data_IF_815151437576
#
_entry.id   IF_815151437576
#
_cell.length_a   1.000
_cell.length_b   1.000
_cell.length_c   1.000
_cell.angle_alpha   90.00
_cell.angle_beta   90.00
_cell.angle_gamma   90.00
#
_symmetry.space_group_name_H-M   'P 1'
#
loop_
_entity.id
_entity.type
_entity.pdbx_description
1 polymer ?
#
# COMPACT_ATOMS: atom_id res chain seq x y z
N UNK A 1 -15.40 14.91 10.34
CA UNK A 1 -16.05 14.35 9.45
C UNK A 1 -15.78 15.27 7.50
N UNK A 2 -15.88 13.78 7.31
CA UNK A 2 -15.46 14.25 5.92
C UNK A 2 -17.30 14.76 5.55
N UNK A 3 -17.31 15.82 4.52
CA UNK A 3 -18.18 16.82 3.69
C UNK A 3 -18.56 15.57 2.73
N UNK A 4 -19.95 15.21 3.02
CA UNK A 4 -20.08 14.39 2.42
C UNK A 4 -19.53 13.08 1.47
N UNK A 5 -20.67 12.42 1.07
CA UNK A 5 -20.07 11.02 0.43
C UNK A 5 -19.63 10.98 -1.02
N UNK A 6 -19.77 11.62 -1.76
CA UNK A 6 -19.69 12.58 -3.13
C UNK A 6 -17.89 12.86 -3.16
N UNK A 7 -17.94 13.80 -2.16
CA UNK A 7 -15.97 14.09 -1.85
C UNK A 7 -15.36 13.10 -1.49
N UNK A 8 -16.04 11.86 -0.76
CA UNK A 8 -14.91 11.12 -0.01
C UNK A 8 -14.66 9.99 -1.74
N UNK A 9 -15.73 9.38 -2.32
CA UNK A 9 -16.09 8.94 -3.55
C UNK A 9 -14.50 9.89 -4.26
N UNK A 10 -14.81 10.60 -4.76
CA UNK A 10 -13.60 11.58 -5.34
C UNK A 10 -12.90 11.77 -5.04
N UNK A 11 -12.66 11.76 -3.69
CA UNK A 11 -11.23 11.62 -2.63
C UNK A 11 -10.28 10.52 -2.96
N UNK A 12 -11.11 9.30 -2.74
CA UNK A 12 -10.39 7.80 -3.15
C UNK A 12 -9.86 7.78 -4.81
N UNK A 13 -10.99 7.95 -5.69
CA UNK A 13 -10.39 8.09 -6.98
C UNK A 13 -9.45 8.82 -7.56
N UNK A 14 -9.44 9.96 -6.92
CA UNK A 14 -8.06 10.84 -6.88
C UNK A 14 -6.90 10.09 -6.83
N UNK A 15 -6.66 9.74 -5.42
CA UNK A 15 -5.89 8.95 -4.68
C UNK A 15 -5.64 7.81 -5.28
N UNK A 16 -6.25 6.87 -5.77
CA UNK A 16 -6.26 5.62 -6.70
C UNK A 16 -5.68 5.80 -7.92
N UNK A 17 -6.25 6.83 -8.92
CA UNK A 17 -4.99 7.38 -9.89
C UNK A 17 -4.33 7.60 -9.96
N UNK A 18 -3.69 8.74 -9.11
CA UNK A 18 -2.59 8.85 -9.25
C UNK A 18 -1.75 7.89 -8.36
N UNK A 19 -1.86 7.29 -7.76
CA UNK A 19 -1.06 6.38 -7.90
C UNK A 19 -0.87 5.02 -8.90
N UNK A 20 -1.55 5.21 -9.87
CA UNK A 20 -1.57 4.35 -10.42
C UNK A 20 -0.75 4.89 -12.26
N UNK A 21 -0.78 6.21 -12.03
CA UNK A 21 -0.22 7.07 -12.78
C UNK A 21 1.34 6.94 -12.48
N UNK A 22 1.79 7.38 -11.31
CA UNK A 22 3.23 7.34 -10.49
C UNK A 22 3.92 5.88 -10.12
N UNK A 23 2.77 4.82 -10.83
CA UNK A 23 3.80 2.79 -10.53
C UNK A 23 3.50 3.54 -12.29
N UNK A 24 2.84 3.91 -12.93
CA UNK A 24 3.09 3.57 -14.56
C UNK A 24 4.25 4.21 -15.22
N UNK A 25 4.50 5.52 -14.42
CA UNK A 25 5.47 6.62 -14.88
C UNK A 25 7.13 5.70 -14.23
N UNK A 26 7.63 5.10 -13.04
CA UNK A 26 8.59 5.31 -12.16
C UNK A 26 8.45 3.05 -12.98
N UNK A 27 7.90 2.78 -12.91
CA UNK A 27 8.22 1.18 -12.83
C UNK A 27 7.96 0.63 -14.51
N UNK A 28 7.63 1.29 -15.19
CA UNK A 28 7.54 0.95 -16.84
C UNK A 28 8.43 1.31 -17.53
N UNK A 29 9.28 0.81 -18.51
CA UNK A 29 10.64 1.16 -19.32
C UNK A 29 10.08 2.68 -20.16
N UNK A 30 10.49 3.71 -19.64
CA UNK A 30 10.16 4.23 -20.99
C UNK A 30 10.95 4.29 -22.20
N UNK A 31 10.34 3.22 -23.25
CA UNK A 31 10.88 3.76 -24.17
C UNK A 31 12.43 3.42 -24.51
N UNK A 32 12.86 2.28 -24.10
CA UNK A 32 14.48 1.94 -23.95
C UNK A 32 15.28 2.61 -22.48
N UNK A 33 14.67 3.54 -21.91
CA UNK A 33 15.10 3.94 -20.61
C UNK A 33 15.56 2.92 -19.15
N UNK A 34 16.24 3.21 -18.30
CA UNK A 34 16.24 2.90 -17.45
C UNK A 34 15.27 3.08 -16.19
N UNK A 35 14.72 2.11 -15.58
CA UNK A 35 13.75 2.49 -14.81
C UNK A 35 13.92 2.56 -13.49
N UNK A 36 13.34 3.30 -12.97
CA UNK A 36 13.49 4.33 -11.98
C UNK A 36 12.82 3.93 -10.43
N UNK A 37 11.67 2.98 -11.13
CA UNK A 37 11.06 2.42 -9.75
C UNK A 37 11.22 0.90 -9.61
N UNK A 38 10.53 0.18 -8.65
CA UNK A 38 10.82 -1.21 -8.50
C UNK A 38 10.55 -1.65 -9.58
N UNK A 39 10.58 -2.85 -10.24
CA UNK A 39 10.26 -4.05 -11.28
C UNK A 39 8.76 -4.73 -11.17
N UNK A 40 8.47 -4.17 -9.72
CA UNK A 40 7.66 -5.20 -9.52
C UNK A 40 6.80 -4.70 -8.15
N UNK A 41 5.48 -4.57 -8.02
CA UNK A 41 4.89 -3.63 -7.14
C UNK A 41 3.57 -4.26 -6.84
N UNK A 42 3.49 -4.67 -5.16
CA UNK A 42 3.00 -5.50 -4.64
C UNK A 42 1.36 -4.50 -3.75
N UNK A 43 0.19 -4.56 -4.35
CA UNK A 43 -0.55 -3.66 -3.85
C UNK A 43 -1.76 -4.55 -3.04
N UNK A 44 -1.52 -4.53 -1.80
CA UNK A 44 -1.93 -5.14 -1.04
C UNK A 44 -3.04 -4.15 -0.20
N UNK A 45 -4.81 -4.85 -0.62
CA UNK A 45 -5.80 -3.93 -0.22
C UNK A 45 -6.89 -4.65 0.85
N UNK A 46 -7.42 -4.20 1.90
CA UNK A 46 -8.21 -4.71 2.23
C UNK A 46 -10.02 -4.79 1.61
N UNK A 47 -10.61 -5.96 1.73
CA UNK A 47 -11.95 -5.41 1.31
C UNK A 47 -12.70 -7.17 2.56
N UNK A 48 -13.03 -5.63 3.41
CA UNK A 48 -13.17 -6.69 5.11
C UNK A 48 -14.10 -5.43 5.63
N UNK A 49 -15.97 -5.40 4.46
CA UNK A 49 -16.56 -4.34 5.59
C UNK A 49 -16.61 -2.88 4.51
N UNK A 50 -17.71 -2.79 4.43
CA UNK A 50 -18.20 -1.62 3.19
C UNK A 50 -17.46 -0.16 2.86
N UNK A 51 -16.75 0.22 3.96
CA UNK A 51 -15.46 1.47 3.85
C UNK A 51 -14.75 1.18 3.08
N UNK A 52 -14.16 -0.32 3.32
CA UNK A 52 -12.75 -1.04 2.73
C UNK A 52 -13.15 -1.71 1.36
N UNK A 53 -14.25 -2.01 1.52
CA UNK A 53 -14.99 -2.31 -0.25
C UNK A 53 -14.59 -1.34 -0.93
N UNK A 54 -15.27 0.18 -1.04
CA UNK A 54 -15.51 1.76 -1.61
C UNK A 54 -13.54 1.63 -1.77
N UNK A 55 -13.19 1.68 -0.61
CA UNK A 55 -11.51 1.76 -0.86
C UNK A 55 -10.94 0.80 -2.07
N UNK A 56 -11.10 -0.84 -1.93
CA UNK A 56 -10.44 -1.37 -2.96
C UNK A 56 -11.10 -1.21 -3.79
N UNK A 57 -12.68 -1.17 -4.66
CA UNK A 57 -13.10 -1.01 -5.48
C UNK A 57 -12.60 0.29 -6.38
N UNK A 58 -12.42 1.70 -6.02
CA UNK A 58 -11.61 2.43 -5.96
C UNK A 58 -10.12 1.92 -6.69
N UNK A 59 -9.49 1.31 -6.30
CA UNK A 59 -7.93 0.93 -6.77
C UNK A 59 -7.99 0.00 -7.46
N UNK A 60 -9.16 -0.93 -8.06
CA UNK A 60 -9.17 -2.03 -9.04
C UNK A 60 -9.74 -1.20 -10.42
N UNK A 61 -10.65 -0.24 -9.99
CA UNK A 61 -11.46 0.63 -11.05
C UNK A 61 -9.96 1.78 -11.52
N UNK A 62 -9.29 2.35 -10.90
CA UNK A 62 -8.05 3.13 -11.33
C UNK A 62 -7.47 2.12 -12.21
N UNK A 63 -6.61 0.84 -11.96
CA UNK A 63 -5.57 0.31 -12.22
C UNK A 63 -6.39 -0.25 -13.42
N UNK A 64 -7.75 -0.31 -13.55
CA UNK A 64 -8.19 -1.11 -15.00
C UNK A 64 -8.78 -0.37 -15.80
N UNK A 65 -8.55 1.09 -15.36
CA UNK A 65 -8.63 2.24 -16.68
C UNK A 65 -7.33 2.60 -16.79
N UNK A 66 -6.16 2.33 -16.16
CA UNK A 66 -4.81 2.52 -16.42
C UNK A 66 -4.41 1.69 -17.65
N UNK A 67 -4.68 0.26 -17.15
CA UNK A 67 -4.26 -0.41 -18.18
C UNK A 67 -4.66 -0.61 -19.64
N UNK A 68 -6.08 0.04 -20.02
CA UNK A 68 -6.05 0.34 -21.40
C UNK A 68 -4.95 1.12 -22.04
N UNK A 69 -4.33 2.38 -20.98
CA UNK A 69 -3.37 3.12 -21.79
C UNK A 69 -1.70 2.46 -21.55
N UNK A 70 -1.25 1.81 -20.97
CA UNK A 70 -0.08 1.52 -20.71
C UNK A 70 -0.16 -0.71 -20.01
N UNK A 71 0.45 -1.02 -19.87
CA UNK A 71 1.17 -2.19 -19.90
C UNK A 71 1.37 -2.67 -18.30
N UNK A 72 0.29 -1.84 -17.39
CA UNK A 72 0.23 -1.32 -15.87
C UNK A 72 0.47 -3.20 -15.62
N UNK A 73 -0.39 -4.26 -15.74
CA UNK A 73 0.04 -5.34 -15.46
C UNK A 73 1.33 -5.83 -15.14
N UNK A 74 2.04 -5.53 -16.08
CA UNK A 74 3.35 -6.36 -16.17
C UNK A 74 4.36 -5.88 -14.76
N UNK A 75 3.98 -4.88 -14.36
CA UNK A 75 4.61 -4.31 -12.88
C UNK A 75 3.52 -4.16 -11.44
N UNK A 76 2.35 -3.97 -11.58
CA UNK A 76 1.53 -4.28 -11.05
C UNK A 76 1.09 -5.33 -10.56
N UNK A 77 0.80 -6.05 -9.00
CA UNK A 77 -0.10 -6.73 -8.47
C UNK A 77 -1.19 -6.88 -7.55
N UNK A 78 -2.04 -6.75 -7.72
CA UNK A 78 -3.15 -6.02 -6.90
C UNK A 78 -3.46 -7.25 -5.89
N UNK A 79 -3.58 -7.23 -4.56
CA UNK A 79 -3.26 -8.37 -3.83
C UNK A 79 -4.52 -7.83 -2.52
N UNK A 80 -5.59 -9.18 -2.61
CA UNK A 80 -6.76 -8.60 -2.16
C UNK A 80 -6.87 -9.62 -0.49
N UNK A 81 -6.53 -8.58 0.40
CA UNK A 81 -6.69 -9.60 2.21
C UNK A 81 -5.61 -9.73 2.32
N UNK A 82 -4.19 -9.78 1.94
CA UNK A 82 -2.78 -10.42 2.46
C UNK A 82 -2.25 -9.53 3.33
N UNK A 83 -1.41 -10.00 3.37
CA UNK A 83 -1.37 -9.46 4.94
C UNK A 83 0.59 -8.96 4.21
N UNK A 84 0.50 -7.49 3.83
CA UNK A 84 1.71 -7.32 3.49
C UNK A 84 3.30 -7.72 4.14
N UNK A 85 3.43 -8.05 5.09
CA UNK A 85 4.48 -8.34 6.12
C UNK A 85 4.83 -10.00 5.58
N UNK A 86 4.09 -10.58 5.94
CA UNK A 86 4.07 -11.79 5.59
C UNK A 86 4.39 -12.04 4.38
N UNK A 87 3.49 -11.57 3.28
CA UNK A 87 4.05 -11.68 1.62
C UNK A 87 5.80 -10.73 1.37
N UNK A 88 5.71 -10.12 2.14
CA UNK A 88 7.10 -9.17 1.97
C UNK A 88 8.31 -10.38 2.55
N UNK A 89 8.47 -11.22 3.83
CA UNK A 89 8.85 -12.12 4.18
C UNK A 89 9.02 -13.32 2.83
N UNK A 90 7.50 -13.93 2.44
CA UNK A 90 7.69 -14.89 1.71
C UNK A 90 8.49 -14.31 -0.19
N UNK A 91 8.42 -13.14 -0.15
CA UNK A 91 8.84 -12.68 -1.55
C UNK A 91 10.59 -12.74 -1.09
N UNK A 92 10.94 -12.25 0.20
CA UNK A 92 12.12 -12.89 0.19
C UNK A 92 12.73 -13.68 0.10
N UNK A 93 12.47 -14.79 0.90
CA UNK A 93 12.47 -16.05 0.85
C UNK A 93 12.90 -16.65 -0.56
N UNK A 94 11.72 -16.50 -1.34
CA UNK A 94 11.67 -17.15 -2.60
C UNK A 94 13.04 -16.40 -3.51
N UNK A 95 13.36 -15.42 -3.57
CA UNK A 95 14.26 -14.31 -4.30
C UNK A 95 16.15 -15.08 -3.67
N UNK A 96 15.97 -15.40 -2.61
CA UNK A 96 17.35 -15.84 -2.25
C UNK A 96 17.71 -16.90 -2.50
N UNK A 97 17.06 -17.81 -2.76
CA UNK A 97 17.44 -19.19 -3.90
C UNK A 97 17.98 -18.75 -5.30
N UNK A 98 18.01 -17.43 -5.83
CA UNK A 98 18.33 -16.76 -6.93
C UNK A 98 20.14 -16.26 -6.73
N UNK A 99 20.42 -16.44 -5.54
CA UNK A 99 21.64 -15.78 -4.71
C UNK A 99 21.35 -14.37 -4.52
N UNK A 100 20.90 -13.47 -4.80
CA UNK A 100 20.25 -12.35 -4.27
C UNK A 100 19.50 -12.23 -3.52
N UNK A 101 19.60 -12.03 -2.28
CA UNK A 101 18.40 -11.17 -0.89
C UNK A 101 17.84 -9.98 -1.89
N UNK A 102 16.37 -10.09 -2.37
CA UNK A 102 15.81 -9.02 -2.71
C UNK A 102 15.59 -7.69 -1.96
N UNK A 103 15.84 -6.40 -1.88
CA UNK A 103 15.63 -5.63 -1.39
C UNK A 103 14.22 -5.04 -1.29
N UNK A 104 12.95 -5.78 -0.36
CA UNK A 104 11.85 -5.50 -0.04
C UNK A 104 11.58 -4.10 0.84
N UNK A 105 10.99 -3.38 0.18
CA UNK A 105 10.20 -2.07 0.15
C UNK A 105 8.56 -2.26 0.80
N UNK A 106 8.62 -2.06 1.75
CA UNK A 106 7.10 -1.40 1.92
C UNK A 106 6.76 -0.05 2.27
N UNK A 107 5.43 0.12 1.81
CA UNK A 107 5.33 1.67 1.70
C UNK A 107 3.62 1.31 2.15
N UNK A 108 3.52 2.07 3.52
CA UNK A 108 2.25 2.10 4.49
C UNK A 108 1.68 3.28 4.55
N UNK A 109 -0.11 3.74 3.38
CA UNK A 109 -0.99 4.48 3.70
C UNK A 109 -1.71 4.81 5.33
N UNK A 110 0.17 5.77 6.26
CA UNK A 110 -0.33 5.98 7.52
C UNK A 110 -1.33 6.81 7.82
N UNK A 111 -1.51 6.76 8.88
CA UNK A 111 -2.76 8.17 9.21
C UNK A 111 -2.08 9.43 9.42
N UNK A 112 -1.86 10.20 9.04
CA UNK A 112 -1.10 11.54 8.91
C UNK A 112 -1.13 12.13 10.54
N UNK A 113 -2.16 11.91 11.52
CA UNK A 113 -1.87 12.57 12.44
C UNK A 113 -1.53 11.59 13.40
N UNK A 114 -2.09 10.46 13.02
CA UNK A 114 -1.21 9.12 14.23
C UNK A 114 -0.76 8.37 13.96
N UNK A 115 0.51 8.51 13.87
CA UNK A 115 1.74 7.00 13.37
C UNK A 115 1.33 6.35 14.05
N UNK A 116 0.65 5.00 13.48
CA UNK A 116 0.35 3.29 13.57
C UNK A 116 -1.33 3.75 14.32
N UNK A 117 -2.26 4.30 14.15
CA UNK A 117 -2.97 4.60 14.43
C UNK A 117 -3.15 3.46 15.91
N UNK A 118 -4.55 3.03 16.15
CA UNK A 118 -4.38 2.48 17.07
C UNK A 118 -3.85 1.08 17.43
N UNK A 119 -2.94 0.82 17.05
CA UNK A 119 -2.01 -0.37 16.99
C UNK A 119 -2.02 -1.26 18.82
N UNK A 120 -2.25 -0.23 19.39
CA UNK A 120 -2.36 -1.22 21.07
C UNK A 120 -3.53 -1.59 21.72
N UNK A 121 -4.84 -0.85 20.31
CA UNK A 121 -5.93 -1.27 21.18
C UNK A 121 -6.81 -2.49 20.12
N UNK A 122 -7.42 -3.28 20.84
CA UNK A 122 -8.04 -4.16 19.82
C UNK A 122 -9.04 -4.00 19.22
N UNK A 123 -8.52 -4.99 18.02
CA UNK A 123 -8.98 -4.52 16.77
C UNK A 123 -7.77 -4.36 15.50
N UNK A 124 -6.86 -4.36 16.07
CA UNK A 124 -5.47 -3.63 15.25
C UNK A 124 -4.87 -4.83 14.17
N UNK A 125 -5.46 -6.16 14.82
CA UNK A 125 -5.27 -7.37 13.61
C UNK A 125 -5.94 -6.77 12.21
N UNK A 126 -7.00 -6.21 12.36
CA UNK A 126 -7.55 -6.27 10.83
C UNK A 126 -7.07 -5.12 10.12
N UNK A 127 -6.60 -4.33 10.32
CA UNK A 127 -6.11 -2.97 9.65
C UNK A 127 -4.34 -3.08 9.33
N UNK A 128 -4.31 -2.95 8.09
CA UNK A 128 -3.17 -3.27 7.70
C UNK A 128 -1.68 -2.13 8.64
N UNK A 129 -2.47 -1.01 8.56
CA UNK A 129 -0.83 -0.08 9.37
C UNK A 129 -1.06 -0.38 10.96
N UNK A 130 -2.12 -0.83 11.03
CA UNK A 130 -2.07 -1.18 12.91
C UNK A 130 -1.28 -2.65 13.39
N UNK A 131 -1.51 -3.23 12.22
CA UNK A 131 -0.62 -4.51 12.36
C UNK A 131 0.75 -4.52 11.76
N UNK A 132 1.26 -3.58 10.73
CA UNK A 132 2.49 -3.12 10.65
C UNK A 132 3.09 -3.11 11.94
N UNK A 133 2.56 -1.95 12.42
CA UNK A 133 3.64 -1.68 13.45
C UNK A 133 3.26 -2.41 14.79
N UNK A 134 2.45 -3.35 14.95
CA UNK A 134 2.10 -4.34 16.12
C UNK A 134 3.17 -5.18 15.75
N UNK A 135 3.56 -5.63 14.62
CA UNK A 135 4.46 -6.57 14.42
C UNK A 135 6.33 -6.25 14.23
N UNK A 136 6.28 -4.78 14.71
CA UNK A 136 7.37 -4.35 14.07
C UNK A 136 7.80 -3.47 15.69
N UNK A 137 8.99 -3.92 16.12
CA UNK A 137 9.10 -3.10 17.53
C UNK A 137 9.93 -1.72 17.15
N UNK A 138 10.64 -1.89 16.18
CA UNK A 138 11.22 -0.64 15.46
C UNK A 138 9.96 0.76 15.05
N UNK A 139 8.94 -0.26 14.20
CA UNK A 139 7.87 1.00 14.09
C UNK A 139 6.63 1.26 15.23
N UNK A 140 6.58 0.62 16.21
CA UNK A 140 6.22 0.62 17.35
C UNK A 140 7.08 1.63 18.62
N UNK A 141 8.06 1.33 18.61
CA UNK A 141 8.70 2.71 18.93
C UNK A 141 8.92 4.04 18.47
N UNK A 142 9.18 3.89 16.93
CA UNK A 142 9.02 5.24 16.49
C UNK A 142 7.68 5.85 16.74
N UNK A 143 6.68 5.08 16.21
CA UNK A 143 5.05 5.45 16.63
C UNK A 143 4.82 5.92 18.08
N UNK A 144 5.54 5.34 18.89
CA UNK A 144 5.04 5.71 20.95
C UNK A 144 6.39 7.35 20.82
N UNK A 145 7.31 7.01 19.94
CA UNK A 145 8.03 8.15 20.49
C UNK A 145 7.52 9.64 19.55
N UNK A 146 6.84 9.21 18.47
CA UNK A 146 6.54 10.38 17.16
C UNK A 146 5.39 10.68 17.98
N UNK A 147 4.62 10.10 18.09
CA UNK A 147 3.06 10.42 18.63
C UNK A 147 3.03 11.55 20.15
N UNK A 148 4.47 11.32 20.60
CA UNK A 148 4.49 11.75 22.38
C UNK A 148 4.52 13.35 22.24
N UNK A 149 4.68 14.25 20.90
CA UNK A 149 4.91 15.39 20.55
C UNK A 149 3.75 16.37 20.18
N UNK A 150 2.87 15.60 20.92
CA UNK A 150 1.28 16.13 20.24
C UNK A 150 0.39 16.79 21.59
N UNK A 151 0.93 16.49 22.57
CA UNK A 151 0.38 17.09 23.89
C UNK A 151 1.08 18.99 23.93
#
# INVERSE_FOLDING_TARGET
RYVGQDAMCSLRRRVADELMDAIAELCLPAGGGQRLGPPRVHLCLVCIGEESIDNHNAFLEAAAAKVKQCPLMEVLQLRQNVDCLQLADELAENASAANAAPKIAILNGCNRKLIGNHWFQTGARLAIDENLHRRSASMARAALLLNFDFE
#
